data_IF_200785885117
#
_entry.id   IF_200785885117
#
_cell.length_a   1.000
_cell.length_b   1.000
_cell.length_c   1.000
_cell.angle_alpha   90.00
_cell.angle_beta   90.00
_cell.angle_gamma   90.00
#
_symmetry.space_group_name_H-M   'P 1'
#
loop_
_entity.id
_entity.type
_entity.pdbx_description
1 polymer ?
#
# COMPACT_ATOMS: atom_id res chain seq x y z
N UNK A 1 -10.24 -3.84 -9.57
CA UNK A 1 -11.40 -2.98 -9.52
C UNK A 1 -12.04 -2.34 -8.84
N UNK A 2 -12.46 -0.81 -9.64
CA UNK A 2 -12.45 0.29 -8.40
C UNK A 2 -14.17 -0.26 -8.70
N UNK A 3 -14.58 -0.28 -7.16
CA UNK A 3 -16.24 -0.25 -7.25
C UNK A 3 -16.37 1.15 -6.83
N UNK A 4 -16.62 2.13 -7.34
CA UNK A 4 -17.17 3.51 -6.91
C UNK A 4 -17.90 3.98 -7.87
N UNK A 5 -18.58 5.03 -7.08
CA UNK A 5 -20.17 5.36 -7.63
C UNK A 5 -19.92 6.42 -9.22
N UNK A 6 -18.44 6.24 -9.92
CA UNK A 6 -18.23 7.06 -11.07
C UNK A 6 -17.39 6.23 -11.78
N UNK A 7 -16.88 5.26 -11.33
CA UNK A 7 -16.25 4.45 -12.38
C UNK A 7 -15.97 2.96 -11.90
N UNK A 8 -16.04 1.88 -12.82
CA UNK A 8 -15.71 0.35 -12.17
C UNK A 8 -14.45 -0.11 -12.61
N UNK A 9 -13.60 0.77 -13.23
CA UNK A 9 -12.07 0.21 -13.19
C UNK A 9 -11.27 1.50 -12.87
N UNK A 10 -10.14 0.87 -12.25
CA UNK A 10 -9.10 1.92 -12.25
C UNK A 10 -7.75 1.15 -12.34
N UNK A 11 -6.60 1.99 -12.98
CA UNK A 11 -5.18 1.75 -12.68
C UNK A 11 -4.74 1.68 -11.53
N UNK A 12 -3.76 0.41 -11.43
CA UNK A 12 -3.13 0.53 -9.71
C UNK A 12 -1.34 0.42 -9.92
N UNK A 13 -0.62 0.81 -9.35
CA UNK A 13 0.53 0.00 -9.65
C UNK A 13 1.47 0.77 -11.13
N UNK A 14 1.08 1.28 -11.54
CA UNK A 14 1.56 2.07 -13.38
C UNK A 14 2.92 2.12 -12.85
N UNK A 15 4.18 1.37 -13.57
CA UNK A 15 5.22 1.70 -13.19
C UNK A 15 5.47 3.41 -13.87
N UNK A 16 5.49 3.97 -13.37
CA UNK A 16 5.80 5.11 -13.78
C UNK A 16 7.43 5.55 -13.71
N UNK A 17 8.24 6.26 -15.29
CA UNK A 17 9.36 6.19 -15.14
C UNK A 17 9.87 7.29 -14.71
N UNK A 18 11.67 7.21 -14.14
CA UNK A 18 11.78 7.99 -13.00
C UNK A 18 11.83 9.22 -13.21
N UNK A 19 12.11 9.81 -14.11
CA UNK A 19 12.38 11.31 -15.15
C UNK A 19 11.00 12.34 -15.30
N UNK A 20 9.66 11.24 -15.26
CA UNK A 20 8.49 11.58 -15.24
C UNK A 20 8.10 11.88 -13.64
N UNK A 21 8.65 10.92 -12.69
CA UNK A 21 8.02 11.34 -11.65
C UNK A 21 8.87 12.38 -10.78
N UNK A 22 10.41 12.29 -11.48
CA UNK A 22 11.20 13.66 -10.52
C UNK A 22 10.82 14.95 -10.76
N UNK A 23 10.44 14.75 -12.67
CA UNK A 23 10.37 16.16 -13.05
C UNK A 23 8.80 16.70 -12.95
N UNK A 24 7.98 16.10 -12.29
CA UNK A 24 6.79 16.12 -12.10
C UNK A 24 6.62 16.88 -10.70
N UNK A 25 7.47 16.45 -9.50
CA UNK A 25 7.72 16.72 -8.45
C UNK A 25 8.74 17.77 -8.44
N UNK A 26 9.42 17.99 -9.58
CA UNK A 26 10.63 19.08 -9.52
C UNK A 26 9.84 20.43 -9.78
N UNK A 27 8.68 20.40 -10.86
CA UNK A 27 8.07 21.51 -10.91
C UNK A 27 7.17 21.98 -10.04
N UNK A 28 6.71 21.19 -9.32
CA UNK A 28 5.47 21.35 -8.43
C UNK A 28 6.12 21.63 -7.23
N UNK A 29 7.06 22.00 -6.69
CA UNK A 29 7.48 21.61 -5.13
C UNK A 29 7.71 22.67 -4.56
N UNK A 30 7.17 24.23 -5.05
CA UNK A 30 7.04 25.00 -4.27
C UNK A 30 5.50 25.76 -4.62
N UNK A 31 4.56 24.98 -5.01
CA UNK A 31 3.13 24.86 -4.98
C UNK A 31 3.17 24.84 -3.86
N UNK A 32 1.21 24.71 -3.41
CA UNK A 32 0.53 24.76 -2.32
C UNK A 32 0.04 23.93 -2.37
N UNK A 33 -0.55 22.58 -1.74
CA UNK A 33 -1.35 21.52 -1.02
C UNK A 33 -2.02 21.66 0.18
N UNK A 34 -2.95 21.14 0.48
CA UNK A 34 -3.48 20.60 1.81
C UNK A 34 -3.61 19.29 2.33
N UNK A 35 -2.85 18.38 0.93
CA UNK A 35 -3.52 17.15 1.21
C UNK A 35 -2.70 16.64 0.21
N UNK A 36 -1.93 14.95 1.07
CA UNK A 36 -1.45 14.00 -0.23
C UNK A 36 -2.17 13.61 -1.02
N UNK A 37 -3.43 13.23 -0.65
CA UNK A 37 -4.28 12.29 -0.89
C UNK A 37 -5.48 12.64 -1.94
N UNK A 38 -5.41 13.11 -3.09
CA UNK A 38 -6.27 13.74 -4.15
C UNK A 38 -7.71 12.84 -4.23
N UNK A 39 -7.56 11.85 -4.30
CA UNK A 39 -9.03 10.81 -4.57
C UNK A 39 -10.10 10.91 -3.87
N UNK A 40 -9.51 11.57 -2.26
CA UNK A 40 -10.30 11.35 -1.16
C UNK A 40 -10.59 12.22 0.02
N UNK A 41 -11.57 12.92 0.47
CA UNK A 41 -11.44 13.41 1.68
C UNK A 41 -11.19 15.05 1.52
N UNK A 42 -11.56 15.36 0.26
CA UNK A 42 -12.11 16.24 -0.06
C UNK A 42 -13.40 17.03 0.45
N UNK A 43 -13.47 18.42 0.74
CA UNK A 43 -15.03 19.49 1.10
C UNK A 43 -15.41 19.69 -0.24
N UNK A 44 -16.34 19.21 -0.37
CA UNK A 44 -17.11 19.25 -1.24
C UNK A 44 -18.73 20.24 -1.83
N UNK A 45 -18.78 21.06 -0.49
CA UNK A 45 -20.45 21.69 -0.12
C UNK A 45 -20.22 23.05 -0.89
N UNK A 46 -19.06 23.32 -1.69
CA UNK A 46 -19.44 24.50 -2.87
C UNK A 46 -19.34 23.84 -3.94
N UNK A 47 -19.42 23.06 -4.09
CA UNK A 47 -19.93 21.97 -5.67
C UNK A 47 -18.45 21.71 -6.27
N UNK A 48 -17.60 22.56 -5.89
CA UNK A 48 -15.94 22.06 -5.85
C UNK A 48 -15.10 22.16 -4.62
N UNK A 49 -14.19 21.29 -5.41
CA UNK A 49 -12.82 20.34 -4.21
C UNK A 49 -12.22 21.62 -3.34
N UNK A 50 -12.52 21.50 -2.42
CA UNK A 50 -12.04 22.70 -0.98
C UNK A 50 -11.30 22.31 0.02
N UNK A 51 -10.19 22.47 0.35
CA UNK A 51 -9.00 21.92 1.47
C UNK A 51 -10.12 21.43 2.75
N UNK A 52 -10.17 19.93 3.02
CA UNK A 52 -10.67 19.53 4.37
C UNK A 52 -10.66 20.79 5.34
N UNK A 53 -11.95 20.72 6.44
CA UNK A 53 -12.01 21.93 7.41
C UNK A 53 -10.53 21.86 8.49
N UNK A 54 -10.15 22.78 9.05
CA UNK A 54 -9.31 23.01 9.97
C UNK A 54 -7.58 22.02 9.12
N UNK A 55 -7.16 21.91 7.99
CA UNK A 55 -6.30 21.90 7.71
C UNK A 55 -5.68 23.17 6.92
N UNK A 56 -4.31 23.33 6.86
CA UNK A 56 -3.32 24.38 6.35
C UNK A 56 -2.79 24.41 5.06
N UNK A 57 -3.19 25.07 3.96
CA UNK A 57 -1.90 24.72 2.62
C UNK A 57 -0.47 25.20 2.92
N UNK A 58 0.47 23.98 2.65
CA UNK A 58 1.78 24.08 3.11
C UNK A 58 2.59 23.67 1.46
N UNK A 59 3.42 24.00 1.33
CA UNK A 59 4.63 23.81 0.07
C UNK A 59 4.50 22.31 -0.57
N UNK A 60 4.09 21.81 -1.26
CA UNK A 60 4.11 20.83 -1.80
C UNK A 60 5.04 19.66 -1.75
N UNK A 61 6.49 20.28 -1.48
CA UNK A 61 7.69 19.73 -0.68
C UNK A 61 7.25 19.22 1.08
N UNK A 62 6.63 19.84 1.69
CA UNK A 62 6.20 19.66 2.86
C UNK A 62 5.28 18.35 2.95
N UNK A 63 4.34 18.29 2.13
CA UNK A 63 3.42 16.86 1.81
C UNK A 63 3.96 16.13 0.94
N UNK A 64 4.82 16.33 0.45
CA UNK A 64 5.29 15.18 -0.60
C UNK A 64 6.86 15.33 -0.23
N UNK A 65 7.22 14.81 0.55
CA UNK A 65 8.97 15.36 0.46
C UNK A 65 10.15 14.37 -0.61
N UNK A 66 9.37 13.53 -1.05
CA UNK A 66 10.27 13.13 -2.20
C UNK A 66 9.36 12.63 -3.82
N UNK A 67 10.02 12.81 -4.49
CA UNK A 67 8.99 12.59 -5.85
C UNK A 67 8.48 10.72 -6.13
N UNK A 68 8.92 10.33 -5.29
CA UNK A 68 7.92 8.95 -4.93
C UNK A 68 6.72 9.08 -4.18
N UNK A 69 6.51 10.11 -2.98
CA UNK A 69 5.50 10.57 -2.39
C UNK A 69 4.24 10.81 -3.24
N UNK A 70 4.71 12.13 -3.92
CA UNK A 70 3.80 12.58 -4.74
C UNK A 70 3.20 11.63 -5.67
N UNK A 71 4.15 10.69 -6.96
CA UNK A 71 3.36 9.67 -7.76
C UNK A 71 2.88 8.35 -6.93
N UNK A 72 3.43 8.27 -5.99
CA UNK A 72 2.39 7.23 -5.88
C UNK A 72 1.27 7.39 -4.37
N UNK A 73 1.38 8.26 -4.12
CA UNK A 73 0.38 9.43 -2.76
C UNK A 73 -0.95 9.78 -3.60
N UNK A 74 -0.67 10.81 -4.13
CA UNK A 74 -1.19 12.21 -4.89
C UNK A 74 -2.77 11.58 -5.43
N UNK A 75 -2.64 10.12 -6.00
CA UNK A 75 -3.56 9.24 -6.51
C UNK A 75 -4.11 7.85 -6.10
N UNK A 76 -3.76 7.84 -4.94
CA UNK A 76 -4.19 6.13 -4.29
C UNK A 76 -3.49 5.17 -4.72
N UNK A 77 -2.21 5.23 -5.05
CA UNK A 77 -1.12 4.15 -5.43
C UNK A 77 -1.89 3.86 -7.37
N UNK A 78 -2.20 4.82 -8.08
CA UNK A 78 -2.44 4.58 -9.55
C UNK A 78 -1.31 4.54 -9.92
N UNK A 79 -0.28 5.00 -9.24
CA UNK A 79 1.52 5.17 -9.89
C UNK A 79 1.93 5.03 -8.89
N UNK A 80 3.19 3.63 -9.12
CA UNK A 80 4.71 3.45 -8.57
C UNK A 80 5.56 4.06 -9.09
N UNK A 81 6.68 4.29 -8.73
CA UNK A 81 7.91 4.90 -9.23
C UNK A 81 8.67 3.76 -9.12
N UNK A 82 9.29 3.67 -10.20
CA UNK A 82 9.95 2.94 -10.73
C UNK A 82 11.53 3.56 -11.44
N UNK A 83 12.53 2.79 -10.72
CA UNK A 83 13.93 3.12 -11.09
C UNK A 83 14.49 3.16 -12.72
N UNK A 84 13.39 2.66 -13.58
CA UNK A 84 13.68 2.50 -15.17
C UNK A 84 13.58 3.87 -14.94
N UNK A 85 14.85 4.00 -16.52
CA UNK A 85 14.48 5.70 -17.33
C UNK A 85 13.99 5.66 -18.47
N UNK A 86 13.18 6.34 -19.01
CA UNK A 86 12.16 6.56 -19.90
C UNK A 86 13.13 6.10 -21.36
N UNK A 87 12.36 5.90 -22.17
CA UNK A 87 12.74 4.72 -23.26
C UNK A 87 13.32 3.52 -22.89
N UNK A 88 13.76 2.88 -21.56
CA UNK A 88 13.97 1.09 -21.35
C UNK A 88 12.89 0.50 -21.72
N UNK A 89 11.50 0.86 -22.18
CA UNK A 89 10.89 -0.61 -22.30
C UNK A 89 10.07 -0.98 -21.26
N UNK A 90 9.82 -0.66 -19.91
CA UNK A 90 10.37 -1.15 -18.44
C UNK A 90 9.70 0.12 -17.57
N UNK A 91 8.82 1.07 -18.12
CA UNK A 91 8.49 2.05 -17.28
C UNK A 91 7.18 2.70 -18.28
N UNK A 92 6.36 3.27 -17.88
CA UNK A 92 5.50 4.57 -18.89
C UNK A 92 5.79 5.90 -18.53
N UNK A 93 6.10 6.57 -19.51
CA UNK A 93 5.84 7.59 -19.85
C UNK A 93 4.89 8.35 -20.03
N UNK A 94 4.87 9.43 -19.04
CA UNK A 94 3.87 10.15 -19.08
C UNK A 94 3.90 10.89 -20.29
N UNK A 95 5.35 11.35 -20.64
CA UNK A 95 5.31 12.31 -21.67
C UNK A 95 5.82 11.82 -22.29
N UNK A 96 5.81 12.68 -24.01
CA UNK A 96 6.45 11.69 -25.00
C UNK A 96 6.59 12.70 -26.43
N UNK A 97 7.10 12.44 -27.51
CA UNK A 97 6.61 12.95 -28.36
C UNK A 97 6.19 11.78 -29.87
N UNK A 98 4.90 12.22 -30.14
CA UNK A 98 4.02 11.75 -30.75
C UNK A 98 4.62 11.00 -32.06
N UNK A 99 5.72 12.11 -32.58
CA UNK A 99 6.09 11.94 -33.81
C UNK A 99 7.10 10.46 -34.02
N UNK A 100 7.53 10.28 -32.71
CA UNK A 100 8.24 9.39 -32.42
C UNK A 100 7.66 7.80 -31.84
N UNK A 101 6.14 8.25 -32.28
CA UNK A 101 5.96 6.81 -31.86
C UNK A 101 4.97 6.77 -30.22
N UNK A 102 4.23 5.47 -29.74
CA UNK A 102 4.25 6.00 -28.48
C UNK A 102 4.90 4.86 -27.65
N UNK A 103 5.65 5.62 -26.60
CA UNK A 103 6.96 4.35 -26.71
C UNK A 103 6.19 2.90 -25.51
N UNK A 104 4.91 3.30 -24.74
CA UNK A 104 3.90 2.62 -23.76
C UNK A 104 3.30 1.41 -24.47
N UNK A 105 3.38 1.26 -25.71
CA UNK A 105 2.74 0.42 -26.40
C UNK A 105 3.53 -1.33 -26.35
N UNK A 106 4.89 -0.64 -26.39
CA UNK A 106 6.29 -1.93 -25.97
C UNK A 106 6.03 -2.31 -24.47
N UNK A 107 6.21 -1.25 -23.70
CA UNK A 107 5.69 -1.26 -22.12
C UNK A 107 4.29 -2.28 -21.42
N UNK A 108 3.34 -2.05 -22.21
CA UNK A 108 2.35 -2.58 -22.01
C UNK A 108 2.11 -4.44 -21.87
N UNK A 109 3.06 -4.30 -23.48
CA UNK A 109 3.25 -5.71 -23.97
C UNK A 109 3.88 -6.34 -23.10
N UNK A 110 4.88 -5.87 -22.65
CA UNK A 110 6.09 -6.49 -21.86
C UNK A 110 5.22 -6.61 -20.27
N UNK A 111 4.59 -5.77 -19.73
CA UNK A 111 4.08 -6.38 -18.39
C UNK A 111 2.44 -7.33 -18.64
N UNK A 112 1.81 -7.23 -19.57
CA UNK A 112 1.12 -8.36 -20.26
C UNK A 112 2.05 -9.78 -20.29
N UNK A 113 2.81 -9.59 -21.22
CA UNK A 113 3.80 -10.99 -21.43
C UNK A 113 4.12 -11.41 -19.49
N UNK A 114 4.78 -10.48 -19.00
CA UNK A 114 5.48 -10.71 -17.31
C UNK A 114 4.01 -11.72 -16.79
N UNK A 115 2.99 -10.93 -16.47
CA UNK A 115 1.82 -11.34 -15.94
C UNK A 115 1.13 -12.39 -16.15
N UNK A 116 1.27 -13.15 -17.65
CA UNK A 116 1.13 -14.17 -18.23
C UNK A 116 2.20 -15.17 -18.20
N UNK A 117 3.24 -15.31 -18.58
CA UNK A 117 4.47 -15.88 -17.95
C UNK A 117 4.53 -16.56 -16.69
N UNK A 118 4.21 -15.69 -15.26
CA UNK A 118 4.08 -15.70 -14.33
C UNK A 118 3.38 -16.85 -13.61
N UNK A 119 3.65 -17.91 -12.95
CA UNK A 119 3.19 -18.62 -12.61
C UNK A 119 1.77 -18.23 -11.87
N UNK A 120 0.90 -18.03 -11.98
CA UNK A 120 -0.50 -17.82 -11.26
C UNK A 120 -0.24 -18.62 -10.06
N UNK A 121 -0.59 -18.13 -8.57
CA UNK A 121 -0.46 -19.08 -7.51
C UNK A 121 -1.31 -20.09 -8.09
N UNK A 122 -1.00 -21.52 -8.25
CA UNK A 122 -1.73 -22.44 -8.73
C UNK A 122 -2.07 -22.97 -7.07
N UNK A 123 -3.49 -22.62 -7.12
CA UNK A 123 -4.43 -23.03 -5.61
C UNK A 123 -4.34 -24.50 -5.79
N UNK A 124 -3.41 -24.95 -4.94
CA UNK A 124 -3.45 -26.33 -4.82
C UNK A 124 -4.95 -26.46 -3.98
N UNK A 125 -5.62 -26.91 -4.53
CA UNK A 125 -7.27 -27.67 -3.98
C UNK A 125 -6.04 -29.23 -4.19
N UNK A 126 -5.36 -29.45 -3.34
CA UNK A 126 -5.37 -30.34 -2.85
C UNK A 126 -6.69 -31.69 -2.82
N UNK A 127 -7.02 -32.48 -3.62
CA UNK A 127 -7.63 -33.12 -3.69
C UNK A 127 -7.92 -33.56 -1.77
N UNK A 128 -9.24 -33.17 -0.96
CA UNK A 128 -9.32 -33.65 0.55
C UNK A 128 -9.51 -35.47 0.27
N UNK A 129 -8.68 -36.27 0.00
CA UNK A 129 -8.65 -37.26 0.47
C UNK A 129 -9.45 -37.14 2.13
N UNK A 130 -10.64 -37.75 1.55
CA UNK A 130 -11.13 -37.93 3.14
C UNK A 130 -10.98 -39.12 3.73
N UNK A 131 -9.96 -38.69 5.08
CA UNK A 131 -9.76 -39.85 6.20
C UNK A 131 -9.65 -39.25 7.16
N UNK A 132 -10.38 -39.11 7.96
CA UNK A 132 -10.77 -39.20 9.69
C UNK A 132 -9.97 -40.09 10.24
N UNK A 133 -9.06 -39.92 11.18
CA UNK A 133 -8.60 -40.91 12.21
C UNK A 133 -9.62 -41.05 13.22
N UNK A 134 -10.11 -42.55 13.24
CA UNK A 134 -10.65 -43.03 13.94
C UNK A 134 -10.39 -42.82 15.65
N UNK A 135 -10.81 -42.33 16.47
CA UNK A 135 -10.30 -42.15 17.89
C UNK A 135 -10.30 -43.06 18.29
N UNK A 136 -9.56 -44.13 19.05
CA UNK A 136 -9.78 -45.03 19.98
C UNK A 136 -10.02 -44.28 21.19
N UNK A 137 -10.84 -45.06 22.45
CA UNK A 137 -10.66 -44.50 23.72
C UNK A 137 -9.53 -45.11 24.65
N UNK A 138 -9.50 -44.52 25.16
CA UNK A 138 -8.65 -44.76 26.32
C UNK A 138 -8.87 -45.09 27.87
N UNK A 139 -9.31 -45.54 28.56
CA UNK A 139 -9.69 -45.68 29.78
C UNK A 139 -8.74 -45.57 31.36
N UNK A 140 -8.98 -44.33 32.07
CA UNK A 140 -8.57 -44.64 33.14
C UNK A 140 -7.13 -44.48 33.59
N UNK A 141 -6.97 -43.15 34.09
CA UNK A 141 -6.06 -42.75 35.26
C UNK A 141 -6.70 -41.58 35.50
N UNK A 142 -7.87 -41.25 36.75
CA UNK A 142 -7.51 -40.82 37.99
C UNK A 142 -6.82 -39.72 38.57
N UNK A 143 -7.78 -38.92 39.14
CA UNK A 143 -8.04 -38.31 40.47
C UNK A 143 -6.56 -37.38 41.26
N UNK A 144 -6.80 -36.03 41.08
CA UNK A 144 -6.97 -35.35 41.47
C UNK A 144 -5.65 -35.32 43.17
N UNK A 145 -5.55 -34.03 44.15
CA UNK A 145 -5.89 -33.07 44.36
C UNK A 145 -5.66 -31.56 44.03
N UNK A 146 -6.40 -30.51 43.74
CA UNK A 146 -6.32 -28.75 44.42
C UNK A 146 -6.00 -29.34 46.12
N UNK A 147 -4.80 -28.50 46.11
CA UNK A 147 -4.58 -27.62 47.34
C UNK A 147 -3.34 -26.97 47.65
N UNK A 148 -3.01 -25.57 47.20
CA UNK A 148 -2.58 -24.42 48.33
C UNK A 148 -2.77 -22.80 47.87
N UNK A 149 -4.09 -22.72 48.47
CA UNK A 149 -4.41 -21.01 48.93
C UNK A 149 -3.79 -20.93 50.64
N UNK A 150 -3.38 -19.72 50.83
CA UNK A 150 -3.26 -18.98 51.80
C UNK A 150 -2.26 -18.73 51.85
N UNK A 151 -1.73 -17.07 51.69
CA UNK A 151 -1.26 -16.10 52.28
C UNK A 151 0.20 -16.00 53.09
N UNK A 152 0.91 -14.52 53.40
CA UNK A 152 0.56 -13.09 52.89
C UNK A 152 2.28 -12.07 52.77
N UNK A 153 2.14 -11.22 52.62
CA UNK A 153 2.79 -10.18 52.51
C UNK A 153 4.08 -9.84 53.95
N UNK A 154 4.63 -9.21 54.04
CA UNK A 154 5.07 -7.71 54.96
C UNK A 154 6.46 -7.27 55.02
N UNK A 155 6.71 -6.34 54.44
CA UNK A 155 8.18 -5.42 54.93
C UNK A 155 9.54 -5.94 55.19
N UNK A 156 9.88 -4.68 55.01
CA UNK A 156 11.53 -4.92 55.12
C UNK A 156 12.35 -3.15 54.40
N UNK A 157 12.35 -2.40 55.23
CA UNK A 157 13.10 -0.89 54.79
C UNK A 157 14.54 -0.78 54.84
N UNK A 158 15.40 0.05 54.38
CA UNK A 158 16.59 0.63 54.52
C UNK A 158 17.14 0.73 53.25
N UNK A 159 16.96 2.27 52.72
CA UNK A 159 17.49 3.22 53.44
C UNK A 159 18.89 3.72 53.05
N UNK A 160 18.93 4.84 52.62
CA UNK A 160 20.31 5.76 52.41
C UNK A 160 20.71 6.46 51.20
N UNK A 161 20.62 7.76 51.33
CA UNK A 161 21.24 8.54 49.84
C UNK A 161 22.72 9.00 50.30
N UNK A 162 23.59 9.28 49.57
CA UNK A 162 24.83 10.04 49.21
C UNK A 162 24.74 10.91 47.96
#
# INVERSE_FOLDING_TARGET
>A
QADSSWRRERILHVPLCREDCEQWWQDCKDALTCKENWHKGWNWATGTNRCPWGSMCRPFSQVFPQPKDLCEKVWSNSFRFSPERRGSGRCIQMWFDPAQGNPNVAVAKYFAWKKRSSPAQTGTLAPQSAQAPQALPCPGLLLLPLALLLLPAELGALGSSL
#
